data_IF_211061486159
#
_entry.id   IF_211061486159
#
_cell.length_a   1.000
_cell.length_b   1.000
_cell.length_c   1.000
_cell.angle_alpha   90.00
_cell.angle_beta   90.00
_cell.angle_gamma   90.00
#
_symmetry.space_group_name_H-M   'P 1'
#
loop_
_entity.id
_entity.type
_entity.pdbx_description
1 polymer ?
#
# COMPACT_ATOMS: atom_id res chain seq x y z
N UNK A 1 5.91 -18.69 -0.35
CA UNK A 1 6.93 -18.21 -0.84
C UNK A 1 7.15 -16.62 -0.21
N UNK A 2 8.42 -16.58 0.63
CA UNK A 2 8.93 -15.40 1.66
C UNK A 2 8.18 -13.68 1.15
N UNK A 3 7.74 -13.06 2.20
CA UNK A 3 6.66 -12.11 1.61
C UNK A 3 5.50 -11.78 1.64
N UNK A 4 4.77 -13.21 1.49
CA UNK A 4 3.32 -13.29 1.46
C UNK A 4 3.03 -14.36 2.76
N UNK A 5 1.72 -13.90 2.87
CA UNK A 5 0.63 -14.76 3.79
C UNK A 5 0.57 -16.12 2.77
N UNK A 6 0.04 -17.03 3.95
CA UNK A 6 0.07 -18.41 3.65
C UNK A 6 -1.31 -17.97 1.77
N UNK A 7 -2.37 -17.34 2.06
CA UNK A 7 -3.44 -17.82 1.41
C UNK A 7 -3.15 -16.65 0.54
N UNK A 8 -2.49 -15.54 0.33
CA UNK A 8 -2.00 -15.11 -1.25
C UNK A 8 -0.62 -16.15 -1.81
N UNK A 9 0.15 -16.88 -1.18
CA UNK A 9 1.13 -17.50 -1.64
C UNK A 9 0.75 -18.51 -2.95
N UNK A 10 -0.50 -19.02 -2.25
CA UNK A 10 -1.69 -20.10 -2.99
C UNK A 10 -1.42 -19.31 -4.29
N UNK A 11 -2.65 -18.46 -4.89
CA UNK A 11 -2.53 -17.54 -6.07
C UNK A 11 -1.65 -17.17 -6.96
N UNK A 12 -0.75 -16.48 -5.80
CA UNK A 12 0.01 -15.98 -6.69
C UNK A 12 0.91 -16.24 -7.79
N UNK A 13 1.25 -17.42 -7.96
CA UNK A 13 1.58 -17.75 -9.32
C UNK A 13 0.59 -17.62 -10.46
N UNK A 14 -0.23 -18.41 -10.17
CA UNK A 14 -1.69 -17.73 -11.30
C UNK A 14 -1.89 -16.53 -11.46
N UNK A 15 -1.93 -15.75 -10.69
CA UNK A 15 -2.07 -14.29 -11.40
C UNK A 15 -0.98 -13.55 -12.09
N UNK A 16 0.26 -14.02 -11.55
CA UNK A 16 1.50 -13.80 -12.16
C UNK A 16 1.01 -13.60 -13.62
N UNK A 17 0.70 -14.99 -13.94
CA UNK A 17 0.66 -15.63 -15.65
C UNK A 17 -0.64 -14.70 -16.45
N UNK A 18 -1.26 -14.26 -16.06
CA UNK A 18 -2.77 -13.15 -16.29
C UNK A 18 -2.00 -12.08 -17.27
N UNK A 19 -2.72 -12.15 -18.57
CA UNK A 19 -2.44 -11.18 -19.73
C UNK A 19 -3.17 -9.56 -18.87
N UNK A 20 -4.02 -9.28 -18.05
CA UNK A 20 -4.42 -8.14 -17.86
C UNK A 20 -3.46 -7.34 -17.22
N UNK A 21 -2.74 -8.21 -16.07
CA UNK A 21 -1.81 -7.68 -15.14
C UNK A 21 -0.22 -6.84 -16.05
N UNK A 22 -0.61 -7.12 -17.54
CA UNK A 22 0.95 -6.13 -18.04
C UNK A 22 0.82 -5.41 -17.89
N UNK A 23 -0.08 -4.26 -18.07
CA UNK A 23 0.06 -3.00 -17.89
C UNK A 23 0.07 -2.41 -16.75
N UNK A 24 -0.15 -2.93 -15.62
CA UNK A 24 0.25 -2.81 -14.16
C UNK A 24 1.48 -3.36 -13.41
N UNK A 25 2.03 -2.13 -12.85
CA UNK A 25 2.74 -2.83 -11.87
C UNK A 25 2.49 -3.02 -10.90
N UNK A 26 2.98 -4.40 -9.76
CA UNK A 26 2.62 -4.34 -8.72
C UNK A 26 3.01 -4.05 -7.55
N UNK A 27 2.59 -2.82 -6.78
CA UNK A 27 3.00 -2.17 -5.89
C UNK A 27 2.51 -2.04 -4.14
N UNK A 28 2.89 -1.29 -3.44
CA UNK A 28 2.06 -1.25 -2.01
C UNK A 28 2.97 -2.05 -0.94
N UNK A 29 2.37 -2.47 -0.17
CA UNK A 29 2.72 -3.60 0.97
C UNK A 29 3.39 -4.81 0.17
N UNK A 30 2.76 -5.16 -0.94
CA UNK A 30 3.08 -7.02 -1.30
C UNK A 30 4.66 -6.51 -1.98
N UNK A 31 4.73 -5.83 -3.01
CA UNK A 31 5.80 -5.71 -3.73
C UNK A 31 7.04 -4.82 -2.72
N UNK A 32 6.83 -4.67 -1.98
CA UNK A 32 7.76 -4.54 -0.90
C UNK A 32 8.02 -5.72 -0.35
N UNK A 33 7.28 -6.16 0.42
CA UNK A 33 7.74 -7.55 1.01
C UNK A 33 8.08 -8.90 0.16
N UNK A 34 7.90 -8.80 -0.51
CA UNK A 34 8.93 -9.58 -2.24
C UNK A 34 10.28 -9.09 -2.10
N UNK A 35 10.51 -7.74 -2.05
CA UNK A 35 12.05 -7.23 -2.34
C UNK A 35 12.87 -6.88 -1.27
N UNK A 36 12.27 -7.24 -0.17
CA UNK A 36 13.23 -6.95 0.81
C UNK A 36 12.44 -7.72 2.51
N UNK A 37 12.04 -8.49 2.41
CA UNK A 37 11.52 -9.49 3.26
C UNK A 37 11.07 -8.89 4.52
N UNK A 38 10.94 -7.88 4.98
CA UNK A 38 10.42 -7.46 6.47
C UNK A 38 9.49 -7.70 6.81
N UNK A 39 8.25 -7.97 6.04
CA UNK A 39 6.63 -8.60 6.77
C UNK A 39 6.30 -9.81 6.07
N UNK A 40 4.81 -10.08 6.11
CA UNK A 40 4.50 -10.59 4.94
C UNK A 40 3.51 -9.61 4.68
N UNK A 41 3.00 -10.41 3.51
CA UNK A 41 1.78 -9.05 2.95
C UNK A 41 0.84 -9.78 2.29
N UNK A 42 -1.04 -9.57 2.20
CA UNK A 42 -1.77 -10.08 2.16
C UNK A 42 -2.79 -10.09 0.94
N UNK A 43 -2.21 -8.31 0.17
CA UNK A 43 -2.76 -8.22 -0.66
C UNK A 43 -2.15 -8.14 -1.99
N UNK A 44 -2.91 -8.03 -3.20
CA UNK A 44 -2.19 -7.57 -4.10
C UNK A 44 -2.93 -6.02 -4.67
N UNK A 45 -1.67 -5.40 -4.91
CA UNK A 45 -1.94 -3.88 -5.71
C UNK A 45 -1.48 -3.52 -6.43
N UNK A 46 -2.53 -3.97 -7.50
CA UNK A 46 -1.72 -3.04 -9.00
C UNK A 46 -2.09 -1.62 -9.20
N UNK A 47 -0.89 -1.45 -9.67
CA UNK A 47 -1.38 0.04 -10.29
C UNK A 47 -0.36 0.72 -11.47
N UNK A 48 -0.87 1.31 -12.54
CA UNK A 48 -0.64 2.00 -13.87
C UNK A 48 -0.72 3.15 -13.51
N UNK A 49 -0.07 4.26 -14.30
CA UNK A 49 -0.10 5.40 -14.32
C UNK A 49 -0.34 6.13 -15.90
N UNK A 50 -0.53 7.10 -15.91
CA UNK A 50 -1.13 7.70 -17.53
C UNK A 50 0.48 8.25 -18.34
N UNK A 51 0.26 7.79 -19.24
CA UNK A 51 1.64 8.00 -20.32
C UNK A 51 1.49 9.42 -20.34
N UNK A 52 0.27 9.97 -21.18
CA UNK A 52 0.17 11.29 -21.67
C UNK A 52 -0.56 11.77 -21.12
N UNK A 53 -0.46 13.59 -21.36
CA UNK A 53 -1.25 14.33 -20.59
C UNK A 53 -2.76 14.11 -20.33
N UNK A 54 -3.30 13.64 -21.91
CA UNK A 54 -4.60 13.65 -21.98
C UNK A 54 -5.16 12.17 -22.07
N UNK A 55 -4.33 10.92 -21.83
CA UNK A 55 -5.29 9.33 -21.26
C UNK A 55 -6.06 9.70 -19.81
N UNK A 56 -7.05 9.32 -19.85
CA UNK A 56 -7.78 9.24 -19.18
C UNK A 56 -7.82 7.57 -17.92
N UNK A 57 -7.49 8.29 -16.89
CA UNK A 57 -7.61 6.68 -16.04
C UNK A 57 -8.36 5.78 -15.91
N UNK A 58 -8.61 4.85 -16.18
CA UNK A 58 -9.51 3.63 -16.60
C UNK A 58 -8.93 2.73 -16.55
N UNK A 59 -9.92 1.84 -15.45
CA UNK A 59 -9.39 0.15 -15.58
C UNK A 59 -10.70 -0.51 -16.15
N UNK A 60 -10.03 -1.67 -17.01
CA UNK A 60 -10.59 -2.46 -17.78
C UNK A 60 -11.37 -3.83 -16.80
N UNK A 61 -12.54 -3.56 -15.84
CA UNK A 61 -12.42 -4.20 -15.37
C UNK A 61 -13.08 -5.76 -15.59
N UNK A 62 -13.82 -5.40 -16.31
CA UNK A 62 -14.50 -6.73 -17.24
C UNK A 62 -13.37 -7.33 -17.79
N UNK A 63 -12.64 -7.05 -18.78
CA UNK A 63 -11.28 -8.13 -18.52
C UNK A 63 -10.92 -8.18 -17.74
N UNK A 64 -10.70 -7.73 -16.34
CA UNK A 64 -9.83 -7.88 -15.36
C UNK A 64 -10.85 -9.77 -14.59
N UNK A 65 -12.01 -9.26 -14.37
CA UNK A 65 -13.04 -10.31 -13.89
C UNK A 65 -12.91 -10.99 -14.23
N UNK A 66 -12.82 -11.49 -15.79
CA UNK A 66 -12.94 -12.41 -17.09
C UNK A 66 -11.75 -13.62 -16.43
N UNK A 67 -10.49 -12.81 -16.29
CA UNK A 67 -8.81 -13.47 -16.62
C UNK A 67 -9.05 -13.93 -15.01
N UNK A 68 -9.32 -13.63 -13.95
CA UNK A 68 -9.59 -13.74 -12.65
C UNK A 68 -9.96 -14.80 -12.59
N UNK A 69 -11.60 -14.78 -13.18
CA UNK A 69 -12.22 -16.02 -13.19
C UNK A 69 -11.73 -17.37 -13.43
N UNK A 70 -10.83 -17.62 -14.24
CA UNK A 70 -9.94 -18.32 -15.21
C UNK A 70 -8.93 -19.27 -13.85
N UNK A 71 -8.35 -18.67 -12.57
CA UNK A 71 -7.52 -18.91 -11.81
C UNK A 71 -8.18 -19.21 -10.44
N UNK A 72 -9.59 -19.04 -10.08
CA UNK A 72 -10.34 -19.19 -8.83
C UNK A 72 -11.64 -18.57 -8.98
N UNK A 73 -12.19 -18.42 -7.95
CA UNK A 73 -13.69 -18.26 -7.39
C UNK A 73 -13.68 -16.86 -7.09
N UNK A 74 -14.36 -15.39 -8.07
CA UNK A 74 -14.39 -14.31 -7.71
C UNK A 74 -15.41 -14.13 -6.93
N UNK A 75 -15.07 -13.94 -5.39
CA UNK A 75 -16.14 -13.98 -4.42
C UNK A 75 -16.92 -12.82 -4.03
N UNK A 76 -16.26 -11.72 -4.55
CA UNK A 76 -16.64 -9.92 -4.58
C UNK A 76 -16.05 -8.89 -5.38
N UNK A 77 -16.70 -8.37 -5.82
CA UNK A 77 -15.97 -7.36 -7.07
C UNK A 77 -16.56 -5.96 -6.50
N UNK A 78 -16.33 -4.85 -6.49
CA UNK A 78 -16.13 -3.88 -5.41
C UNK A 78 -15.78 -2.67 -6.55
N UNK A 79 -16.64 -1.78 -6.99
CA UNK A 79 -15.98 -0.63 -8.42
C UNK A 79 -16.36 0.21 -7.56
N UNK A 80 -15.01 1.23 -7.31
CA UNK A 80 -14.66 2.44 -6.34
C UNK A 80 -15.32 3.83 -7.30
N UNK A 81 -14.79 3.40 -8.66
CA UNK A 81 -14.34 4.39 -9.44
C UNK A 81 -14.14 3.77 -10.68
N UNK A 82 -14.24 4.78 -11.95
CA UNK A 82 -13.62 3.86 -13.08
C UNK A 82 -12.02 3.83 -13.05
N UNK A 83 -11.56 4.52 -12.40
CA UNK A 83 -10.25 4.21 -12.31
C UNK A 83 -9.53 3.44 -11.39
N UNK A 84 -10.32 2.60 -10.34
CA UNK A 84 -10.05 1.78 -8.93
C UNK A 84 -11.45 0.96 -8.99
N UNK A 85 -11.01 -0.44 -9.02
CA UNK A 85 -11.08 -1.56 -9.00
C UNK A 85 -11.21 -2.55 -7.78
N UNK A 86 -11.51 -3.31 -7.25
CA UNK A 86 -10.98 -4.54 -5.99
C UNK A 86 -12.06 -5.54 -6.50
N UNK A 87 -11.01 -6.59 -5.99
CA UNK A 87 -11.88 -7.66 -6.26
C UNK A 87 -10.66 -8.79 -4.86
N UNK A 88 -12.16 -9.97 -4.63
CA UNK A 88 -11.83 -11.13 -3.79
C UNK A 88 -12.07 -12.26 -4.28
N UNK A 89 -10.85 -12.84 -4.33
CA UNK A 89 -10.26 -14.30 -5.03
C UNK A 89 -9.45 -15.03 -4.18
N UNK A 90 -10.23 -16.13 -4.15
CA UNK A 90 -9.93 -17.42 -3.16
C UNK A 90 -9.82 -16.66 -1.78
N UNK A 91 -10.21 -15.39 -0.86
CA UNK A 91 -9.81 -15.04 -0.24
C UNK A 91 -8.92 -14.00 -0.32
N UNK A 92 -8.32 -13.73 -1.23
CA UNK A 92 -7.06 -12.84 -1.67
C UNK A 92 -7.70 -11.22 -2.24
N UNK A 93 -7.53 -10.32 -1.56
CA UNK A 93 -7.75 -8.91 -2.07
C UNK A 93 -6.88 -8.89 -3.37
N UNK A 94 -7.62 -8.15 -4.93
CA UNK A 94 -6.86 -7.55 -5.54
C UNK A 94 -7.45 -6.33 -6.01
N UNK A 95 -6.65 -5.61 -5.83
CA UNK A 95 -6.61 -4.15 -6.27
C UNK A 95 -5.81 -3.37 -7.29
N UNK A 96 -6.92 -2.89 -8.07
CA UNK A 96 -6.64 -2.07 -9.64
C UNK A 96 -6.87 -0.58 -9.57
N UNK A 97 -5.73 -0.26 -9.84
CA UNK A 97 -5.81 1.38 -9.86
C UNK A 97 -5.13 1.80 -11.31
N UNK A 98 -6.03 2.50 -11.84
CA UNK A 98 -4.93 4.11 -12.72
C UNK A 98 -5.33 5.27 -12.29
N UNK A 99 -3.77 5.78 -12.29
CA UNK A 99 -3.47 7.12 -12.15
C UNK A 99 -3.58 8.04 -12.29
N UNK A 100 -4.27 9.23 -12.21
CA UNK A 100 -3.96 10.32 -13.16
C UNK A 100 -2.43 10.83 -13.25
N UNK A 101 -1.71 10.55 -12.27
CA UNK A 101 -0.25 10.91 -12.22
C UNK A 101 0.75 10.18 -13.43
N UNK A 102 2.02 10.58 -13.90
CA UNK A 102 2.87 10.24 -14.23
C UNK A 102 3.32 9.18 -13.44
N UNK A 103 4.01 8.05 -13.73
CA UNK A 103 4.49 7.08 -13.01
C UNK A 103 5.95 7.71 -12.07
N UNK A 104 6.10 7.51 -10.98
CA UNK A 104 7.92 7.92 -10.35
C UNK A 104 8.66 6.72 -10.16
N UNK A 105 8.15 5.25 -10.94
CA UNK A 105 8.87 4.37 -11.20
C UNK A 105 9.56 4.93 -12.79
N UNK A 106 10.95 4.68 -12.18
CA UNK A 106 11.61 5.09 -13.60
C UNK A 106 12.17 3.31 -14.09
N UNK A 107 12.39 2.61 -13.24
CA UNK A 107 12.97 1.25 -14.00
C UNK A 107 12.00 -0.18 -12.88
N UNK A 108 11.13 -0.41 -13.73
CA UNK A 108 10.00 -1.34 -13.02
C UNK A 108 11.20 -2.70 -12.83
N UNK A 109 10.74 -3.91 -11.30
CA UNK A 109 11.80 -4.87 -11.17
C UNK A 109 10.99 -5.64 -12.15
N UNK A 110 11.30 -6.41 -13.13
CA UNK A 110 10.82 -7.95 -13.74
C UNK A 110 11.22 -9.23 -12.62
N UNK A 111 9.73 -9.95 -11.96
CA UNK A 111 9.64 -10.45 -11.58
C UNK A 111 9.38 -11.86 -11.53
N UNK A 112 8.29 -12.56 -12.28
CA UNK A 112 8.28 -13.19 -12.85
C UNK A 112 7.10 -13.30 -13.64
N UNK A 113 6.95 -14.41 -14.71
CA UNK A 113 5.95 -14.32 -15.56
C UNK A 113 6.10 -12.68 -16.59
N UNK A 114 4.50 -12.43 -16.20
CA UNK A 114 3.86 -11.19 -16.67
C UNK A 114 3.79 -10.14 -16.00
N UNK A 115 4.91 -10.63 -14.28
CA UNK A 115 4.14 -9.40 -13.34
C UNK A 115 5.93 -8.67 -13.17
N UNK A 116 5.67 -7.34 -12.98
CA UNK A 116 6.72 -6.29 -12.87
C UNK A 116 6.08 -6.05 -11.37
N UNK A 117 7.28 -5.43 -10.78
CA UNK A 117 7.09 -4.64 -9.20
C UNK A 117 7.94 -3.22 -9.38
N UNK A 118 6.98 -2.37 -8.81
CA UNK A 118 7.92 -0.85 -8.49
C UNK A 118 8.95 -1.47 -7.53
N UNK A 119 10.21 -0.60 -8.18
CA UNK A 119 11.31 -0.64 -7.57
C UNK A 119 11.37 0.18 -5.61
N UNK A 120 11.76 -0.24 -4.93
CA UNK A 120 11.65 0.03 -3.29
C UNK A 120 11.67 1.44 -2.93
N UNK A 121 12.34 2.36 -3.88
CA UNK A 121 12.54 3.53 -3.80
C UNK A 121 11.56 4.46 -3.70
N UNK A 122 10.99 3.94 -5.19
CA UNK A 122 9.66 4.40 -5.82
C UNK A 122 8.16 3.90 -4.46
N UNK A 123 8.15 2.87 -4.15
CA UNK A 123 7.24 2.18 -3.21
C UNK A 123 7.30 2.95 -2.10
N UNK A 124 8.59 3.78 -1.55
CA UNK A 124 8.78 4.47 0.12
C UNK A 124 8.33 5.90 -0.50
N UNK A 125 8.49 6.28 -1.63
CA UNK A 125 8.02 7.87 -1.98
C UNK A 125 6.68 7.73 -2.37
N UNK A 126 5.56 6.39 -2.79
CA UNK A 126 3.89 6.70 -2.99
C UNK A 126 3.49 6.59 -1.09
N UNK A 127 4.51 5.62 -0.56
CA UNK A 127 3.71 5.45 1.13
C UNK A 127 3.47 6.86 1.72
N UNK A 128 4.81 7.65 1.37
CA UNK A 128 5.04 9.02 1.66
C UNK A 128 4.24 9.91 1.14
N UNK A 129 3.45 9.81 0.42
CA UNK A 129 2.62 10.40 0.37
C UNK A 129 1.11 10.18 0.11
N UNK A 130 0.72 8.96 0.39
CA UNK A 130 0.01 8.48 1.24
C UNK A 130 -0.12 9.02 2.39
N UNK A 131 0.65 8.71 3.36
CA UNK A 131 0.45 9.22 4.40
C UNK A 131 -0.33 10.55 4.85
N UNK A 132 -0.31 11.67 3.47
CA UNK A 132 -1.11 13.02 3.62
C UNK A 132 -2.35 12.39 3.84
N UNK A 133 -2.79 11.53 3.87
CA UNK A 133 -3.97 11.20 3.73
C UNK A 133 -4.62 10.32 4.75
N UNK A 134 -3.76 8.85 5.10
CA UNK A 134 -3.94 8.28 6.45
C UNK A 134 -2.95 7.89 7.03
N UNK A 135 -3.22 7.39 8.52
CA UNK A 135 -2.11 7.55 9.32
C UNK A 135 -1.66 6.21 10.26
N UNK A 136 -1.66 5.20 8.94
CA UNK A 136 -1.80 3.51 9.09
C UNK A 136 -0.34 3.32 9.10
N UNK A 137 -0.14 1.97 10.86
CA UNK A 137 1.15 2.31 10.47
C UNK A 137 1.98 1.26 9.85
N UNK A 138 1.12 0.15 9.35
CA UNK A 138 1.92 -0.56 7.90
C UNK A 138 2.72 0.53 7.36
N UNK A 139 2.45 2.00 7.01
CA UNK A 139 3.30 2.77 5.94
C UNK A 139 4.68 2.85 6.62
N UNK A 140 3.98 3.61 7.97
CA UNK A 140 5.49 3.80 8.49
C UNK A 140 6.34 2.65 8.92
N UNK A 141 5.47 1.77 9.38
CA UNK A 141 6.66 0.45 9.10
C UNK A 141 7.42 0.43 7.90
N UNK A 142 7.07 -0.05 6.71
CA UNK A 142 7.45 0.26 5.60
C UNK A 142 8.46 0.98 5.27
N UNK A 143 7.96 2.51 5.86
CA UNK A 143 8.73 3.16 5.41
C UNK A 143 10.65 3.29 6.43
N UNK A 144 10.52 2.41 7.70
CA UNK A 144 11.16 2.38 8.68
C UNK A 144 11.89 0.77 8.09
N UNK A 145 11.15 0.16 6.99
CA UNK A 145 12.32 -1.25 6.58
C UNK A 145 12.91 -0.43 5.89
N UNK A 146 12.35 0.09 4.87
CA UNK A 146 13.26 0.63 2.99
C UNK A 146 14.70 1.53 3.80
N UNK A 147 14.17 2.17 4.94
CA UNK A 147 15.37 3.28 5.81
C UNK A 147 16.40 1.95 6.07
N UNK A 148 16.54 1.11 6.73
CA UNK A 148 17.40 0.22 7.00
C UNK A 148 17.95 -0.59 5.87
N UNK A 149 17.45 -0.97 4.58
CA UNK A 149 18.58 -0.96 3.55
C UNK A 149 19.14 0.11 2.86
N UNK A 150 19.79 1.22 3.44
CA UNK A 150 20.88 2.19 2.72
C UNK A 150 19.90 3.01 2.25
N UNK A 151 19.04 3.21 1.85
CA UNK A 151 18.27 4.01 0.64
C UNK A 151 18.11 5.42 1.49
N UNK A 152 19.06 6.34 1.21
CA UNK A 152 18.87 7.57 1.77
C UNK A 152 17.40 8.38 1.85
N UNK A 153 16.76 8.51 2.72
CA UNK A 153 15.74 9.30 3.06
C UNK A 153 15.47 10.50 2.32
N UNK A 154 16.54 11.46 1.91
CA UNK A 154 16.26 12.42 1.44
C UNK A 154 15.89 12.29 -0.55
N UNK A 155 16.48 10.92 -0.69
CA UNK A 155 15.92 10.64 -2.30
C UNK A 155 14.38 10.17 -2.41
N UNK A 156 13.85 9.50 -1.68
CA UNK A 156 12.52 9.52 -1.14
C UNK A 156 11.97 10.45 -1.10
N UNK A 157 11.89 11.43 0.07
CA UNK A 157 11.48 12.63 -0.06
C UNK A 157 11.55 13.49 -1.35
N UNK A 158 12.68 13.08 -1.82
CA UNK A 158 12.32 14.10 -3.06
C UNK A 158 11.65 13.69 -4.32
N UNK A 159 11.92 11.85 -4.06
CA UNK A 159 10.40 11.58 -5.67
C UNK A 159 9.57 11.71 -5.02
N UNK A 160 8.90 11.91 -3.45
CA UNK A 160 7.81 11.66 -3.13
C UNK A 160 6.81 13.57 -2.91
N UNK A 161 7.81 14.15 -3.07
CA UNK A 161 7.24 16.14 -3.19
C UNK A 161 7.36 15.47 -4.86
N UNK A 162 7.90 15.01 -6.19
CA UNK A 162 7.67 15.51 -7.45
C UNK A 162 6.23 14.42 -7.74
N UNK A 163 6.40 13.01 -7.30
CA UNK A 163 5.31 12.40 -7.36
C UNK A 163 3.65 12.71 -6.62
N UNK A 164 3.92 13.98 -5.69
CA UNK A 164 3.05 14.43 -4.77
C UNK A 164 2.49 15.59 -6.04
N UNK A 165 3.25 16.15 -6.93
CA UNK A 165 3.31 17.32 -7.87
C UNK A 165 3.39 18.64 -6.50
N UNK A 166 4.34 18.32 -6.18
CA UNK A 166 4.83 19.56 -4.72
C UNK A 166 3.63 19.96 -3.44
N UNK A 167 2.53 18.94 -3.95
CA UNK A 167 1.32 19.42 -2.84
C UNK A 167 1.85 18.93 -1.40
N UNK A 168 2.99 17.62 -1.14
CA UNK A 168 3.52 17.49 0.11
C UNK A 168 4.92 18.83 0.21
N UNK A 169 4.82 19.46 1.27
CA UNK A 169 5.80 19.65 1.86
C UNK A 169 6.95 18.85 2.75
N UNK A 170 8.11 19.22 2.75
CA UNK A 170 9.47 18.20 3.18
C UNK A 170 9.59 18.70 5.19
N UNK A 171 8.76 19.75 5.24
CA UNK A 171 8.32 20.32 6.78
C UNK A 171 7.12 19.45 7.38
N UNK A 172 5.84 18.96 6.65
CA UNK A 172 4.86 18.55 7.05
C UNK A 172 5.27 16.64 6.65
N UNK A 173 5.92 16.61 5.92
CA UNK A 173 6.31 15.10 5.52
C UNK A 173 7.41 14.38 7.04
N UNK A 174 8.32 15.78 7.26
CA UNK A 174 9.24 15.46 8.34
C UNK A 174 8.01 15.36 9.64
N UNK A 175 7.37 16.04 10.01
CA UNK A 175 6.70 16.49 10.81
C UNK A 175 5.57 15.13 11.40
N UNK A 176 5.13 14.35 10.49
CA UNK A 176 4.41 13.30 9.94
C UNK A 176 4.88 11.85 10.62
N UNK A 177 6.69 11.62 10.09
CA UNK A 177 7.31 10.62 10.32
C UNK A 177 7.53 10.30 11.93
N UNK A 178 7.54 12.05 11.96
CA UNK A 178 8.16 11.96 13.75
C UNK A 178 7.36 12.11 14.84
N UNK A 179 6.20 12.20 14.18
CA UNK A 179 4.84 11.93 15.34
C UNK A 179 4.10 10.70 15.61
N UNK A 180 5.04 9.95 16.49
CA UNK A 180 4.28 8.55 16.91
C UNK A 180 3.26 8.54 17.18
N UNK A 181 2.16 9.65 17.62
CA UNK A 181 0.90 9.56 18.35
C UNK A 181 0.16 9.65 17.20
N UNK A 182 0.36 9.83 15.66
CA UNK A 182 -0.79 9.59 14.43
C UNK A 182 -1.22 7.92 14.22
N UNK A 183 0.19 7.34 14.78
CA UNK A 183 -0.50 5.68 14.18
C UNK A 183 -1.63 5.14 14.71
N UNK A 184 -2.29 4.86 14.07
CA UNK A 184 -3.57 3.85 14.48
C UNK A 184 -2.92 2.32 14.70
N UNK A 185 -2.66 1.80 15.92
CA UNK A 185 -2.51 0.43 16.39
C UNK A 185 -3.16 -0.25 14.99
N UNK A 186 -2.45 -1.50 14.96
CA UNK A 186 -2.64 -2.30 14.22
C UNK A 186 -2.62 -3.65 14.59
N UNK A 187 -3.88 -4.51 15.55
CA UNK A 187 -3.66 -5.10 16.29
C UNK A 187 -3.28 -6.88 16.06
N UNK A 188 -3.36 -6.67 14.43
CA UNK A 188 -2.89 -7.89 13.90
C UNK A 188 -1.69 -8.00 13.11
N UNK A 189 -0.81 -6.78 13.23
CA UNK A 189 0.26 -6.57 12.01
C UNK A 189 1.39 -7.63 12.90
N UNK A 190 1.07 -8.23 14.44
CA UNK A 190 2.13 -9.34 14.55
C UNK A 190 2.11 -10.46 13.88
N UNK A 191 0.83 -10.78 13.30
CA UNK A 191 0.31 -11.99 12.71
C UNK A 191 1.31 -11.75 10.92
N UNK A 192 1.73 -11.00 10.50
CA UNK A 192 2.48 -10.39 9.18
C UNK A 192 4.09 -10.82 9.73
N UNK A 193 4.26 -11.41 10.89
CA UNK A 193 5.89 -11.76 10.92
C UNK A 193 6.40 -10.57 10.77
N UNK A 194 6.64 -9.49 11.47
CA UNK A 194 7.34 -8.29 11.48
C UNK A 194 9.06 -8.58 11.56
N UNK A 195 10.04 -8.26 10.69
CA UNK A 195 11.81 -8.85 11.36
C UNK A 195 12.10 -7.98 11.89
N UNK A 196 11.54 -6.90 12.27
CA UNK A 196 12.30 -5.58 12.98
C UNK A 196 11.24 -5.21 14.24
N UNK A 197 11.98 -4.99 15.57
CA UNK A 197 10.78 -4.61 16.85
C UNK A 197 9.65 -3.61 16.58
N UNK A 198 8.59 -3.92 17.13
CA UNK A 198 7.16 -3.06 16.84
C UNK A 198 7.18 -2.18 18.01
N UNK A 199 6.91 -1.01 18.07
CA UNK A 199 6.61 -0.58 19.54
C UNK A 199 5.18 -0.91 20.54
N UNK A 200 5.23 -0.76 21.22
CA UNK A 200 4.41 -1.72 22.58
C UNK A 200 3.23 -1.08 22.27
N UNK A 201 1.92 -1.40 21.99
CA UNK A 201 0.64 -0.90 21.88
C UNK A 201 0.60 0.12 22.78
N UNK A 202 -0.50 0.98 22.87
CA UNK A 202 -0.35 2.13 23.35
C UNK A 202 -1.42 1.93 24.54
N UNK A 203 -0.72 2.54 25.90
CA UNK A 203 -1.31 2.25 27.00
C UNK A 203 -2.87 2.69 27.02
N UNK A 204 -4.03 1.52 27.72
CA UNK A 204 -5.38 2.01 27.56
C UNK A 204 -5.63 3.69 27.89
N UNK A 205 -5.94 4.49 27.75
CA UNK A 205 -6.31 6.04 28.28
C UNK A 205 -6.57 5.16 29.62
N UNK A 206 -6.33 6.37 30.56
CA UNK A 206 -7.16 6.19 31.65
C UNK A 206 -8.72 6.53 31.74
N UNK A 207 -9.38 5.89 32.34
CA UNK A 207 -11.19 6.16 32.29
C UNK A 207 -11.46 7.41 32.40
N UNK A 208 -11.71 8.06 31.48
CA UNK A 208 -12.51 9.53 31.36
C UNK A 208 -13.32 9.81 32.86
N UNK A 209 -12.66 10.54 33.87
CA UNK A 209 -13.37 10.91 35.28
C UNK A 209 -14.48 11.32 34.98
N UNK A 210 -15.76 10.55 35.35
CA UNK A 210 -17.30 10.73 35.54
C UNK A 210 -17.62 12.22 35.00
N UNK A 211 -18.49 12.94 34.50
CA UNK A 211 -18.62 14.48 34.45
C UNK A 211 -19.18 14.72 35.75
N UNK A 212 -18.81 15.99 35.78
CA UNK A 212 -19.00 16.42 37.35
C UNK A 212 -20.51 16.25 37.55
N UNK A 213 -21.00 16.43 38.66
CA UNK A 213 -22.81 16.76 39.21
C UNK A 213 -23.34 17.64 38.55
N UNK A 214 -24.32 17.71 37.74
CA UNK A 214 -25.03 18.79 37.54
C UNK A 214 -25.36 19.28 38.97
N UNK A 215 -25.15 21.29 38.89
CA UNK A 215 -25.14 21.96 39.77
C UNK A 215 -26.70 22.37 39.35
N UNK A 216 -27.86 21.96 40.54
CA UNK A 216 -28.96 22.80 39.96
C UNK A 216 -28.68 24.30 39.36
N UNK A 217 -29.89 25.00 38.54
CA UNK A 217 -29.78 26.39 38.64
C UNK A 217 -30.18 27.09 40.13
N UNK A 218 -29.82 28.21 40.05
CA UNK A 218 -29.92 29.01 40.87
C UNK A 218 -31.15 29.44 41.37
#
# INVERSE_FOLDING_TARGET
MKGLAPHTSKIFESVSMLDCIKPYLLVGGTALSLQIGTRQSEDLDFMKWRKTKNEKPEVDWYRIEKELGTIGKVQHRNILDIDHVEFVVEGVKLSFYSSPKFSPVTTPVAWTNNLNLADVKSIGAMKMEVMMRRSNFRDYYDIYSILQTGIPMQEMIALALEYSGHRLKTKNLLAMLTNGSRFMYDSHFEQLSPAHPTPPPPLPHPPTPPPPPHQPPP
#
